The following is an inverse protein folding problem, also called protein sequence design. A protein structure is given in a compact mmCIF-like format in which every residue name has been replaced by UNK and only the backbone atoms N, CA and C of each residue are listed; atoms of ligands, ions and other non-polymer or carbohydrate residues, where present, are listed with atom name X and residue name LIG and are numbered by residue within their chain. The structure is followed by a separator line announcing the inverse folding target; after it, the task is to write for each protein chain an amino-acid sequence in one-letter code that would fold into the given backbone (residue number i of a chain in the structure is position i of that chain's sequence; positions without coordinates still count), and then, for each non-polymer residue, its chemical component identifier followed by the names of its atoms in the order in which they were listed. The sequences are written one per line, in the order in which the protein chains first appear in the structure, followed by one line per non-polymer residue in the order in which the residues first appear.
data_IF_458096992064
#
_entry.id   IF_458096992064
#
_cell.length_a   1.000
_cell.length_b   1.000
_cell.length_c   1.000
_cell.angle_alpha   90.00
_cell.angle_beta   90.00
_cell.angle_gamma   90.00
#
_symmetry.space_group_name_H-M   'P 1'
#
loop_
_entity.id
_entity.type
_entity.pdbx_description
1 polymer ?
#
# COMPACT_ATOMS: atom_id res chain seq x y z
N UNK A 1 -31.21 -11.26 12.37
CA UNK A 1 -29.98 -10.53 12.29
C UNK A 1 -29.03 -10.94 13.50
N UNK A 2 -27.88 -11.90 13.00
CA UNK A 2 -27.00 -12.15 14.40
C UNK A 2 -26.36 -10.73 15.55
N UNK A 3 -25.79 -10.93 16.29
CA UNK A 3 -25.52 -9.88 17.54
C UNK A 3 -24.53 -9.49 16.75
N UNK A 4 -23.30 -10.64 16.05
CA UNK A 4 -22.24 -9.59 15.79
C UNK A 4 -21.96 -9.02 14.46
N UNK A 5 -23.10 -9.77 13.67
CA UNK A 5 -23.55 -8.84 12.48
C UNK A 5 -24.06 -7.93 12.68
N UNK A 6 -25.03 -6.77 13.80
CA UNK A 6 -24.75 -5.66 14.14
C UNK A 6 -24.43 -5.10 14.26
N UNK A 7 -23.36 -5.77 15.35
CA UNK A 7 -21.83 -5.02 15.93
C UNK A 7 -21.13 -4.49 15.17
N UNK A 8 -21.02 -5.67 13.68
CA UNK A 8 -19.92 -4.76 12.13
C UNK A 8 -20.76 -4.13 11.88
N UNK A 9 -21.84 -3.94 11.35
CA UNK A 9 -23.14 -3.17 10.67
C UNK A 9 -22.44 -1.92 11.17
N UNK A 10 -22.48 -1.51 12.94
CA UNK A 10 -22.75 -0.42 13.61
C UNK A 10 -21.05 0.37 13.51
N UNK A 11 -20.31 -0.71 13.41
CA UNK A 11 -18.84 0.09 13.10
C UNK A 11 -18.53 0.59 11.74
N UNK A 12 -19.22 -0.38 10.37
CA UNK A 12 -19.02 0.48 9.56
C UNK A 12 -20.09 2.04 9.42
N UNK A 13 -20.99 1.68 9.90
CA UNK A 13 -22.08 2.94 9.78
C UNK A 13 -20.94 4.02 10.76
N UNK A 14 -20.29 3.99 11.60
CA UNK A 14 -19.53 4.71 12.22
C UNK A 14 -18.29 5.54 11.39
N UNK A 15 -17.58 4.66 10.73
CA UNK A 15 -16.28 4.69 9.55
C UNK A 15 -17.15 5.47 8.60
N UNK A 16 -18.39 5.25 7.84
CA UNK A 16 -19.12 6.07 7.04
C UNK A 16 -19.74 7.59 7.73
N UNK A 17 -19.97 7.90 8.59
CA UNK A 17 -19.90 9.01 9.60
C UNK A 17 -18.76 9.72 9.41
N UNK A 18 -17.94 9.06 9.48
CA UNK A 18 -16.48 9.40 9.65
C UNK A 18 -16.00 10.08 8.54
N UNK A 19 -16.16 9.41 7.29
CA UNK A 19 -16.34 9.72 5.87
C UNK A 19 -16.64 10.75 5.63
N UNK A 20 -18.21 10.98 5.72
CA UNK A 20 -19.46 11.88 5.82
C UNK A 20 -18.99 13.17 6.53
N UNK A 21 -18.70 13.19 7.44
CA UNK A 21 -17.83 14.14 8.54
C UNK A 21 -16.82 14.50 7.77
N UNK A 22 -16.27 14.06 7.29
CA UNK A 22 -14.37 14.47 6.34
C UNK A 22 -14.95 15.06 5.37
N UNK A 23 -15.78 14.97 4.67
CA UNK A 23 -16.36 15.34 3.19
C UNK A 23 -16.61 16.54 3.24
N UNK A 24 -18.20 16.66 4.62
CA UNK A 24 -18.83 17.76 4.57
C UNK A 24 -17.60 18.96 5.05
N UNK A 25 -16.76 18.47 6.26
CA UNK A 25 -16.17 19.75 6.89
C UNK A 25 -14.70 19.74 5.68
N UNK A 26 -14.19 19.17 5.12
CA UNK A 26 -13.49 19.57 3.70
C UNK A 26 -13.80 20.87 2.73
N UNK A 27 -15.43 20.53 2.26
CA UNK A 27 -16.25 21.31 1.45
C UNK A 27 -16.29 22.50 2.50
N UNK A 28 -16.48 22.52 3.45
CA UNK A 28 -16.47 23.63 4.01
C UNK A 28 -15.28 24.34 4.13
N UNK A 29 -14.36 24.13 4.31
CA UNK A 29 -13.08 24.14 4.48
C UNK A 29 -12.15 24.73 3.08
N UNK A 30 -12.49 24.60 1.97
CA UNK A 30 -12.33 24.63 0.55
C UNK A 30 -12.97 25.77 0.45
N UNK A 31 -14.72 25.93 0.43
CA UNK A 31 -15.53 27.61 0.29
C UNK A 31 -15.06 28.34 0.99
N UNK A 32 -14.14 28.57 2.30
CA UNK A 32 -13.70 29.71 2.59
C UNK A 32 -12.50 29.91 2.49
N UNK A 33 -11.34 28.61 2.19
CA UNK A 33 -10.00 29.03 1.78
C UNK A 33 -9.21 28.00 1.15
N UNK A 34 -8.96 27.55 -0.11
CA UNK A 34 -9.11 26.49 -0.73
C UNK A 34 -7.52 25.88 -0.68
N UNK A 35 -7.01 26.02 0.65
CA UNK A 35 -6.34 25.90 1.32
C UNK A 35 -6.03 24.15 1.21
N UNK A 36 -7.06 22.96 0.79
CA UNK A 36 -7.13 21.85 0.63
C UNK A 36 -6.51 21.36 -0.68
N UNK A 37 -6.07 21.69 -1.31
CA UNK A 37 -5.85 21.45 -2.51
C UNK A 37 -6.21 20.15 -3.03
N UNK A 38 -7.56 19.98 -3.29
CA UNK A 38 -7.99 18.45 -3.71
C UNK A 38 -9.67 19.00 -3.50
N UNK A 39 -9.78 18.06 -5.28
CA UNK A 39 -11.19 18.02 -5.69
C UNK A 39 -12.05 17.88 -4.77
N UNK A 40 -12.13 16.69 -4.18
CA UNK A 40 -13.13 16.29 -3.74
C UNK A 40 -12.60 15.49 -2.57
N UNK A 41 -12.73 16.78 -1.26
CA UNK A 41 -12.02 16.23 -0.18
C UNK A 41 -12.97 15.38 0.58
N UNK A 42 -12.51 14.22 1.01
CA UNK A 42 -11.06 13.69 1.84
C UNK A 42 -10.00 13.47 0.48
N UNK A 43 -10.67 13.03 -0.28
CA UNK A 43 -9.98 12.15 -1.52
C UNK A 43 -9.41 13.36 -2.80
N UNK A 44 -8.17 13.17 -2.58
CA UNK A 44 -7.18 13.92 -4.33
C UNK A 44 -8.09 13.16 -5.23
N UNK A 45 -9.21 13.64 -5.76
CA UNK A 45 -10.27 13.59 -7.09
C UNK A 45 -11.44 14.48 -7.20
N UNK A 46 -11.68 14.37 -8.27
CA UNK A 46 -12.72 15.07 -8.83
C UNK A 46 -14.03 14.45 -9.15
N UNK A 47 -14.83 15.34 -8.72
CA UNK A 47 -16.25 13.76 -9.34
C UNK A 47 -16.60 14.39 -10.79
N UNK A 48 -16.85 13.15 -11.52
CA UNK A 48 -16.64 12.95 -12.79
C UNK A 48 -17.20 11.50 -13.12
N UNK A 49 -18.65 11.05 -13.07
CA UNK A 49 -19.27 9.94 -13.49
C UNK A 49 -19.02 9.48 -15.08
N UNK A 50 -18.54 8.73 -15.20
CA UNK A 50 -18.12 7.98 -16.27
C UNK A 50 -17.61 6.25 -16.32
N UNK A 51 -17.50 5.66 -17.64
CA UNK A 51 -17.15 4.41 -17.85
C UNK A 51 -16.42 4.19 -18.73
N UNK A 52 -15.81 3.04 -19.07
CA UNK A 52 -15.20 2.70 -20.14
C UNK A 52 -14.58 1.32 -20.42
N UNK A 53 -13.06 0.98 -20.92
CA UNK A 53 -13.58 -0.15 -22.03
C UNK A 53 -12.64 -1.04 -20.56
N UNK A 54 -12.34 -0.48 -19.58
CA UNK A 54 -11.94 -1.62 -18.33
C UNK A 54 -13.57 -1.97 -17.45
N UNK A 55 -14.35 -1.10 -17.72
CA UNK A 55 -15.99 -1.40 -16.61
C UNK A 55 -16.67 -2.99 -16.87
N UNK A 56 -16.62 -3.49 -18.17
CA UNK A 56 -16.82 -4.76 -17.78
C UNK A 56 -16.09 -5.29 -17.24
N UNK A 57 -14.44 -5.59 -18.10
CA UNK A 57 -13.53 -6.15 -17.23
C UNK A 57 -14.32 -6.14 -15.14
N UNK A 58 -13.86 -5.31 -14.95
CA UNK A 58 -13.89 -4.32 -13.79
C UNK A 58 -15.40 -5.60 -13.09
N UNK A 59 -16.62 -5.60 -13.90
CA UNK A 59 -17.26 -5.97 -13.07
C UNK A 59 -17.50 -7.58 -13.22
N UNK A 60 -16.63 -8.18 -14.52
CA UNK A 60 -16.62 -9.57 -14.48
C UNK A 60 -16.31 -10.11 -13.74
N UNK A 61 -14.18 -9.58 -13.27
CA UNK A 61 -13.33 -9.57 -12.44
C UNK A 61 -14.56 -9.70 -11.22
N UNK A 62 -14.80 -8.71 -10.13
CA UNK A 62 -15.64 -8.82 -8.90
C UNK A 62 -16.66 -9.58 -8.95
N UNK A 63 -17.82 -10.01 -9.95
CA UNK A 63 -18.80 -10.86 -9.80
C UNK A 63 -17.96 -12.11 -9.67
N UNK A 64 -16.83 -12.74 -10.49
CA UNK A 64 -15.82 -13.97 -10.35
C UNK A 64 -15.85 -14.28 -9.10
N UNK A 65 -15.09 -12.96 -8.89
CA UNK A 65 -14.18 -13.30 -6.95
C UNK A 65 -15.46 -13.09 -5.84
N UNK A 66 -16.15 -12.30 -5.46
CA UNK A 66 -17.52 -12.97 -5.01
C UNK A 66 -18.24 -14.41 -4.65
N UNK A 67 -18.55 -14.76 -6.61
CA UNK A 67 -18.98 -16.17 -6.27
C UNK A 67 -18.01 -17.15 -5.74
N UNK A 68 -17.02 -17.04 -6.75
CA UNK A 68 -15.67 -18.11 -7.13
C UNK A 68 -14.69 -18.44 -5.94
N UNK A 69 -14.23 -16.66 -5.24
CA UNK A 69 -13.21 -16.43 -4.70
C UNK A 69 -13.65 -17.34 -3.40
N UNK A 70 -14.36 -17.05 -2.08
CA UNK A 70 -13.97 -17.94 -1.07
C UNK A 70 -14.05 -19.70 -1.16
N UNK A 71 -15.26 -20.45 -2.22
CA UNK A 71 -14.82 -21.43 -3.05
C UNK A 71 -13.50 -21.98 -3.40
N UNK A 72 -12.91 -21.17 -3.85
CA UNK A 72 -11.43 -21.82 -4.57
C UNK A 72 -10.30 -21.43 -3.72
N UNK A 73 -10.84 -20.13 -2.75
CA UNK A 73 -9.37 -20.08 -2.19
C UNK A 73 -9.53 -21.63 -0.87
N UNK A 74 -10.64 -21.79 -0.55
CA UNK A 74 -10.68 -22.71 0.32
C UNK A 74 -9.89 -24.50 -0.61
N UNK A 75 -10.18 -24.04 -1.43
CA UNK A 75 -9.97 -26.09 -2.22
C UNK A 75 -8.66 -25.86 -3.06
N UNK A 76 -7.97 -24.58 -3.67
CA UNK A 76 -6.86 -24.87 -4.22
C UNK A 76 -5.38 -25.40 -2.87
N UNK A 77 -5.03 -26.37 -3.84
CA UNK A 77 -3.49 -26.70 -3.22
C UNK A 77 -2.62 -25.56 -2.67
N UNK A 78 -2.58 -25.41 -1.81
CA UNK A 78 -1.82 -24.37 -1.14
C UNK A 78 -0.70 -23.81 -2.37
N UNK A 79 0.17 -24.29 -3.04
CA UNK A 79 0.90 -23.59 -3.91
C UNK A 79 0.53 -22.82 -4.83
N UNK A 80 -0.98 -23.28 -5.51
CA UNK A 80 -1.24 -22.60 -6.37
C UNK A 80 -2.35 -21.09 -6.28
N UNK A 81 -2.67 -21.09 -4.91
CA UNK A 81 -3.52 -20.25 -4.13
C UNK A 81 -3.37 -18.67 -4.20
N UNK A 82 -1.36 -18.61 -3.57
CA UNK A 82 -0.58 -17.23 -4.02
C UNK A 82 -0.84 -16.92 -5.01
N UNK A 83 -0.18 -18.04 -6.16
CA UNK A 83 -0.45 -17.54 -7.58
C UNK A 83 -1.81 -17.01 -8.43
N UNK A 84 -3.07 -17.58 -7.98
CA UNK A 84 -4.22 -17.19 -7.86
C UNK A 84 -4.76 -16.09 -7.30
N UNK A 85 -4.18 -15.74 -6.58
CA UNK A 85 -4.34 -14.39 -5.71
C UNK A 85 -3.74 -13.19 -6.53
N UNK A 86 -2.54 -13.46 -6.90
CA UNK A 86 -1.86 -12.23 -7.52
C UNK A 86 -2.03 -12.26 -8.88
N UNK A 87 -2.48 -13.43 -9.62
CA UNK A 87 -3.37 -13.14 -11.15
C UNK A 87 -5.02 -12.10 -10.38
N UNK A 88 -5.45 -12.86 -9.76
CA UNK A 88 -6.71 -12.04 -9.85
C UNK A 88 -6.81 -10.75 -9.34
N UNK A 89 -5.62 -10.05 -8.54
CA UNK A 89 -5.40 -8.69 -7.57
C UNK A 89 -4.81 -7.94 -9.33
N UNK A 90 -3.96 -8.65 -10.05
CA UNK A 90 -3.63 -8.20 -11.36
C UNK A 90 -4.93 -7.90 -12.28
N UNK A 91 -5.48 -8.89 -12.46
CA UNK A 91 -6.98 -8.55 -13.48
C UNK A 91 -7.89 -7.56 -12.69
N UNK A 92 -7.95 -7.74 -11.20
CA UNK A 92 -8.81 -6.47 -10.36
C UNK A 92 -8.58 -5.28 -10.84
N UNK A 93 -7.13 -5.02 -10.57
CA UNK A 93 -6.08 -3.71 -10.31
C UNK A 93 -6.47 -2.98 -12.16
N UNK A 94 -5.78 -4.13 -13.24
CA UNK A 94 -5.99 -3.77 -14.36
C UNK A 94 -7.15 -3.12 -14.72
N UNK A 95 -8.29 -4.14 -14.50
CA UNK A 95 -9.59 -3.58 -15.10
C UNK A 95 -10.33 -2.69 -14.50
N UNK A 96 -10.03 -2.03 -13.46
CA UNK A 96 -10.23 -0.81 -12.83
C UNK A 96 -9.20 0.20 -13.65
N UNK A 97 -7.74 0.28 -13.34
CA UNK A 97 -7.21 1.48 -13.81
C UNK A 97 -7.20 1.45 -16.02
N UNK A 98 -8.21 0.69 -16.72
CA UNK A 98 -8.74 0.23 -17.67
C UNK A 98 -10.25 0.93 -18.33
N UNK A 99 -10.68 1.58 -17.08
CA UNK A 99 -12.06 2.47 -16.78
C UNK A 99 -11.59 3.89 -17.18
N UNK A 100 -10.16 4.42 -17.36
CA UNK A 100 -9.87 5.58 -18.00
C UNK A 100 -9.16 5.12 -19.23
N UNK A 101 -9.28 3.63 -19.94
CA UNK A 101 -8.79 3.44 -20.72
C UNK A 101 -7.22 3.25 -20.65
N UNK A 102 -6.24 2.63 -21.80
CA UNK A 102 -5.16 2.31 -21.76
C UNK A 102 -4.30 3.71 -21.54
N UNK A 103 -4.42 4.48 -22.18
CA UNK A 103 -3.65 6.14 -22.00
C UNK A 103 -3.54 6.40 -20.70
N UNK A 104 -4.91 6.87 -20.44
CA UNK A 104 -5.29 7.52 -19.08
C UNK A 104 -4.89 6.87 -18.13
N UNK A 105 -5.16 5.46 -17.93
CA UNK A 105 -5.47 4.61 -16.87
C UNK A 105 -3.89 3.97 -16.62
N UNK A 106 -3.18 3.30 -17.35
CA UNK A 106 -2.11 2.89 -17.30
C UNK A 106 -0.42 3.48 -17.62
N UNK A 107 -0.94 4.30 -19.47
CA UNK A 107 0.65 4.58 -20.13
C UNK A 107 0.78 5.91 -19.61
N UNK A 108 0.06 6.65 -19.34
CA UNK A 108 0.25 8.39 -18.50
C UNK A 108 0.74 8.69 -17.61
N UNK A 109 0.33 7.91 -16.46
CA UNK A 109 0.17 8.47 -15.28
C UNK A 109 1.67 8.40 -14.42
N UNK A 110 2.72 7.90 -14.78
CA UNK A 110 3.66 7.69 -14.65
C UNK A 110 4.65 8.45 -15.24
N UNK A 111 4.36 9.24 -16.27
CA UNK A 111 4.80 10.32 -17.41
C UNK A 111 4.35 11.78 -16.92
N UNK A 112 3.65 11.96 -15.70
CA UNK A 112 3.43 13.85 -15.51
C UNK A 112 4.44 14.00 -15.46
N UNK A 113 4.06 15.62 -15.54
CA UNK A 113 5.44 16.16 -14.88
C UNK A 113 5.65 16.52 -13.10
N UNK A 114 4.74 15.17 -12.76
CA UNK A 114 5.14 15.06 -10.94
C UNK A 114 5.91 14.14 -11.09
N UNK A 115 6.42 13.36 -11.57
CA UNK A 115 6.72 11.78 -11.66
C UNK A 115 8.30 11.60 -12.15
N UNK A 116 8.64 10.30 -11.95
CA UNK A 116 9.94 9.32 -11.84
C UNK A 116 10.44 9.51 -13.62
N UNK A 117 9.36 9.36 -14.24
CA UNK A 117 10.21 9.31 -15.96
C UNK A 117 10.61 10.68 -16.32
N UNK A 118 10.36 11.88 -15.58
CA UNK A 118 10.23 12.90 -16.28
C UNK A 118 12.15 13.04 -16.48
N UNK A 119 12.62 12.40 -15.52
CA UNK A 119 14.07 12.45 -15.08
C UNK A 119 14.79 11.78 -15.47
N UNK A 120 14.75 10.43 -16.34
CA UNK A 120 15.41 9.01 -16.68
C UNK A 120 17.03 9.51 -17.31
N UNK A 121 16.51 10.35 -18.61
CA UNK A 121 17.53 10.95 -18.89
C UNK A 121 19.03 11.55 -17.72
N UNK A 122 18.86 12.61 -16.76
CA UNK A 122 19.49 12.78 -15.47
C UNK A 122 20.41 11.66 -15.47
N UNK A 123 19.57 10.30 -15.23
CA UNK A 123 20.61 8.92 -14.82
C UNK A 123 21.03 8.35 -15.56
N UNK A 124 21.91 9.39 -16.99
CA UNK A 124 22.76 8.73 -17.68
C UNK A 124 24.04 8.28 -16.85
N UNK A 125 24.44 8.65 -16.17
CA UNK A 125 25.74 8.53 -15.45
C UNK A 125 24.90 8.17 -13.90
N UNK A 126 24.33 6.97 -13.67
CA UNK A 126 23.80 6.86 -12.37
C UNK A 126 24.76 7.52 -10.80
N UNK A 127 26.26 6.76 -10.73
CA UNK A 127 26.88 7.42 -9.96
C UNK A 127 27.41 8.94 -9.98
N UNK A 128 27.32 9.70 -10.75
CA UNK A 128 27.01 10.74 -10.84
C UNK A 128 25.39 11.54 -10.07
N UNK A 129 24.73 11.29 -10.59
CA UNK A 129 23.26 11.74 -10.42
C UNK A 129 22.93 11.21 -9.27
N UNK A 130 23.45 9.99 -8.05
CA UNK A 130 23.44 9.75 -6.56
C UNK A 130 24.44 10.43 -5.87
N UNK A 131 25.19 11.04 -6.23
CA UNK A 131 26.19 12.01 -5.58
C UNK A 131 25.41 13.42 -5.50
N UNK A 132 24.93 13.79 -6.89
CA UNK A 132 24.16 15.33 -6.94
C UNK A 132 23.22 15.22 -6.42
N UNK A 133 22.42 14.11 -6.27
CA UNK A 133 21.04 13.75 -5.88
C UNK A 133 20.47 15.01 -5.01
N UNK A 134 21.22 14.84 -3.76
CA UNK A 134 20.97 15.84 -2.48
C UNK A 134 20.62 17.36 -3.02
N UNK A 135 21.76 17.65 -4.06
CA UNK A 135 21.77 19.21 -4.19
C UNK A 135 20.63 19.85 -5.01
N UNK A 136 19.43 18.95 -5.65
CA UNK A 136 18.58 18.96 -6.56
C UNK A 136 16.95 18.87 -5.59
N UNK A 137 17.30 18.88 -4.49
CA UNK A 137 15.79 18.21 -3.88
C UNK A 137 15.42 19.71 -3.55
N UNK A 138 15.64 20.75 -3.03
CA UNK A 138 14.65 21.92 -2.86
C UNK A 138 14.42 22.84 -3.68
N UNK A 139 12.93 23.29 -3.82
CA UNK A 139 12.48 23.95 -4.98
C UNK A 139 13.28 25.21 -5.43
N UNK A 140 14.39 25.90 -4.38
CA UNK A 140 14.90 26.80 -5.14
C UNK A 140 16.35 26.13 -5.63
N UNK A 141 16.20 25.51 -5.76
CA UNK A 141 18.06 24.26 -6.48
C UNK A 141 17.66 24.38 -7.69
N UNK A 142 18.80 24.68 -8.70
CA UNK A 142 18.96 24.95 -9.49
C UNK A 142 18.29 23.39 -10.15
N UNK A 143 17.35 23.60 -11.40
CA UNK A 143 17.05 22.04 -11.94
C UNK A 143 16.61 21.01 -11.11
N UNK A 144 15.84 21.76 -10.17
CA UNK A 144 15.37 20.69 -8.73
C UNK A 144 14.49 19.78 -9.40
N UNK A 145 14.43 18.86 -8.93
CA UNK A 145 14.20 17.42 -9.10
C UNK A 145 11.87 17.41 -8.90
N UNK A 146 11.59 16.96 -9.84
CA UNK A 146 10.25 16.87 -9.49
C UNK A 146 9.45 16.38 -8.19
N UNK A 147 8.40 16.31 -7.70
CA UNK A 147 8.11 15.77 -6.47
C UNK A 147 7.95 14.57 -6.00
N UNK A 148 7.94 14.11 -7.11
CA UNK A 148 7.51 12.44 -6.47
C UNK A 148 9.12 11.96 -6.64
N UNK A 149 10.06 12.58 -7.18
CA UNK A 149 11.72 12.18 -6.70
C UNK A 149 12.49 13.14 -6.08
N UNK A 150 12.05 14.11 -5.91
CA UNK A 150 12.57 14.98 -4.35
C UNK A 150 12.03 14.13 -3.00
N UNK A 151 10.65 13.65 -3.40
CA UNK A 151 9.78 13.07 -2.20
C UNK A 151 10.58 11.82 -1.90
N UNK A 152 11.17 10.65 -2.61
CA UNK A 152 11.73 9.77 -2.52
C UNK A 152 13.11 9.67 -2.57
N UNK A 153 13.85 8.26 -2.08
CA UNK A 153 15.12 7.96 -2.46
C UNK A 153 15.34 7.54 -3.27
N UNK A 154 16.44 7.68 -3.97
CA UNK A 154 16.71 7.59 -5.58
C UNK A 154 16.47 5.85 -6.27
N UNK A 155 16.42 5.08 -4.99
CA UNK A 155 15.98 4.07 -5.38
C UNK A 155 14.65 3.55 -6.30
N UNK A 156 13.88 4.51 -6.06
CA UNK A 156 12.25 4.57 -6.55
C UNK A 156 12.81 5.11 -7.79
N UNK A 157 13.19 5.89 -8.09
CA UNK A 157 13.99 6.84 -9.32
C UNK A 157 14.58 5.40 -10.30
N UNK A 158 15.37 5.42 -9.57
CA UNK A 158 15.82 3.84 -10.35
C UNK A 158 15.83 2.61 -10.91
N UNK A 159 14.60 2.57 -9.94
CA UNK A 159 13.86 1.33 -10.67
C UNK A 159 12.99 1.86 -12.15
N UNK A 160 12.95 2.74 -12.06
CA UNK A 160 12.16 3.07 -13.59
C UNK A 160 13.64 3.27 -14.59
N UNK A 161 14.52 3.34 -14.27
CA UNK A 161 15.73 3.67 -15.46
C UNK A 161 16.18 2.52 -15.62
N UNK A 162 16.69 1.71 -14.25
CA UNK A 162 16.88 0.56 -14.78
C UNK A 162 16.17 -0.34 -15.98
N UNK A 163 14.73 -0.06 -15.92
CA UNK A 163 13.75 -0.68 -16.62
C UNK A 163 13.80 0.17 -18.03
N UNK A 164 13.92 1.29 -18.28
CA UNK A 164 14.14 2.28 -19.65
C UNK A 164 15.90 1.09 -20.09
N UNK A 165 16.62 1.34 -19.15
CA UNK A 165 17.69 0.42 -19.65
C UNK A 165 17.78 -1.24 -20.44
N UNK A 166 16.68 -1.78 -19.52
CA UNK A 166 16.62 -3.00 -19.91
C UNK A 166 15.38 -2.96 -21.75
N UNK A 167 15.56 -1.55 -22.15
CA UNK A 167 14.48 -1.62 -23.34
C UNK A 167 12.97 -1.77 -22.96
N UNK A 168 12.52 -1.31 -22.09
CA UNK A 168 11.53 -1.39 -21.29
C UNK A 168 10.65 0.20 -20.58
N UNK A 169 11.20 1.07 -21.86
CA UNK A 169 11.16 2.30 -21.25
C UNK A 169 9.97 2.92 -21.52
N UNK A 170 9.33 3.91 -21.03
CA UNK A 170 8.16 4.44 -21.32
C UNK A 170 6.70 4.41 -20.08
N UNK A 171 5.74 5.14 -19.59
CA UNK A 171 5.06 4.83 -19.46
C UNK A 171 4.06 3.24 -18.95
N UNK A 172 3.86 3.09 -20.59
CA UNK A 172 3.21 2.26 -20.52
C UNK A 172 3.92 0.63 -19.74
N UNK A 173 5.03 0.42 -20.11
CA UNK A 173 5.99 -0.61 -19.11
C UNK A 173 6.22 -0.42 -17.92
N UNK A 174 6.40 0.84 -17.18
CA UNK A 174 6.38 1.64 -16.35
C UNK A 174 5.01 1.21 -15.43
N UNK A 175 3.73 1.19 -16.33
CA UNK A 175 2.31 1.05 -15.48
C UNK A 175 2.41 -0.86 -15.62
N UNK A 176 2.65 -1.36 -16.05
CA UNK A 176 2.34 -2.49 -16.48
C UNK A 176 3.13 -2.99 -15.08
N UNK A 177 4.87 -2.81 -15.18
CA UNK A 177 5.49 -3.44 -14.12
C UNK A 177 5.32 -2.92 -12.38
N UNK A 178 4.48 -1.91 -12.14
CA UNK A 178 3.35 -1.25 -11.05
C UNK A 178 2.35 -2.00 -10.53
N UNK A 179 2.05 -2.17 -11.79
CA UNK A 179 0.48 -3.28 -11.49
C UNK A 179 0.61 -4.28 -11.37
N UNK A 180 1.53 -5.12 -12.02
CA UNK A 180 1.77 -6.40 -12.35
C UNK A 180 2.58 -7.13 -10.83
N UNK A 181 3.30 -6.21 -10.19
CA UNK A 181 4.74 -6.31 -8.80
C UNK A 181 3.62 -6.00 -7.97
N UNK A 182 2.88 -4.97 -8.05
CA UNK A 182 1.71 -4.50 -6.68
C UNK A 182 1.11 -5.36 -6.45
N UNK A 183 0.34 -6.09 -7.38
CA UNK A 183 -0.49 -7.54 -7.16
C UNK A 183 0.49 -8.33 -6.48
N UNK A 184 1.49 -8.40 -6.41
CA UNK A 184 2.22 -9.50 -5.32
C UNK A 184 1.65 -9.25 -4.22
N UNK A 185 1.77 -7.87 -3.60
CA UNK A 185 1.59 -8.08 -1.88
C UNK A 185 0.37 -8.46 -1.44
N UNK A 186 -0.43 -9.02 -2.66
CA UNK A 186 -1.88 -10.16 -1.67
C UNK A 186 -1.12 -11.05 -1.79
N UNK A 187 -0.41 -11.73 -2.57
CA UNK A 187 0.16 -12.84 -2.10
C UNK A 187 1.60 -13.01 -0.98
N UNK A 188 2.19 -11.94 -0.75
CA UNK A 188 3.40 -11.97 0.48
C UNK A 188 2.27 -11.63 1.49
N UNK A 189 1.28 -11.20 1.83
CA UNK A 189 0.30 -10.90 2.54
C UNK A 189 -0.08 -12.46 3.42
N UNK A 190 -0.63 -12.74 1.82
CA UNK A 190 -1.21 -14.70 2.41
C UNK A 190 0.11 -15.79 3.20
N UNK A 191 1.43 -15.61 2.30
CA UNK A 191 2.23 -16.09 3.02
C UNK A 191 2.45 -15.73 4.11
N UNK A 192 2.86 -14.35 4.47
CA UNK A 192 3.46 -13.97 6.00
C UNK A 192 1.81 -14.46 6.27
N UNK A 193 0.69 -14.51 6.61
CA UNK A 193 -0.57 -15.34 7.46
C UNK A 193 -0.30 -16.53 7.76
N UNK A 194 -0.47 -17.33 6.63
CA UNK A 194 -0.03 -18.49 6.78
C UNK A 194 1.69 -18.96 7.65
N UNK A 195 2.10 -18.34 7.60
CA UNK A 195 3.75 -18.96 8.28
C UNK A 195 3.82 -18.71 9.80
N UNK A 196 2.64 -17.45 9.90
CA UNK A 196 3.01 -16.71 11.49
C UNK A 196 1.22 -17.57 12.14
N UNK A 197 0.19 -17.45 11.54
CA UNK A 197 -0.99 -17.66 12.08
C UNK A 197 -1.51 -19.23 12.18
N UNK A 198 -2.11 -19.09 10.80
CA UNK A 198 -2.50 -20.53 10.15
C UNK A 198 -3.03 -20.16 8.30
N UNK A 199 -2.98 -21.75 8.01
CA UNK A 199 -3.03 -21.42 6.79
C UNK A 199 -5.27 -21.05 6.59
N UNK A 200 -5.47 -21.30 7.27
CA UNK A 200 -7.04 -21.29 7.32
C UNK A 200 -7.45 -19.93 7.36
N UNK A 201 -6.69 -19.13 8.06
CA UNK A 201 -7.00 -17.39 8.13
C UNK A 201 -6.44 -17.08 7.15
N UNK A 202 -5.10 -17.80 6.22
CA UNK A 202 -4.70 -17.16 5.21
C UNK A 202 -5.56 -17.64 4.08
N UNK A 203 -6.13 -18.71 3.81
CA UNK A 203 -7.47 -18.37 2.81
C UNK A 203 -8.90 -17.96 2.88
N UNK A 204 -8.93 -17.50 4.01
CA UNK A 204 -10.24 -16.92 4.77
C UNK A 204 -9.50 -15.44 4.06
N UNK A 205 -8.86 -14.80 4.14
CA UNK A 205 -8.15 -13.25 3.91
C UNK A 205 -8.21 -12.94 2.60
N UNK A 206 -7.93 -14.66 1.53
CA UNK A 206 -7.64 -14.37 0.17
C UNK A 206 -8.17 -13.27 -0.47
N UNK A 207 -9.89 -13.61 -0.65
CA UNK A 207 -10.33 -13.24 -1.67
C UNK A 207 -10.40 -11.78 -1.03
N UNK A 208 -10.24 -11.23 -0.17
CA UNK A 208 -10.30 -9.74 0.06
C UNK A 208 -9.58 -8.77 0.06
N UNK A 209 -7.91 -9.53 0.07
CA UNK A 209 -6.71 -9.20 -0.58
C UNK A 209 -6.99 -8.95 -2.07
N UNK A 210 -7.88 -9.86 -3.00
CA UNK A 210 -8.18 -9.84 -4.11
C UNK A 210 -9.44 -8.45 -4.45
N UNK A 211 -9.76 -8.34 -3.85
CA UNK A 211 -11.01 -7.46 -4.06
C UNK A 211 -10.89 -5.90 -3.00
N UNK A 212 -10.04 -5.38 -2.78
CA UNK A 212 -9.96 -4.68 -2.25
C UNK A 212 -10.03 -2.67 -2.97
N UNK A 213 -11.29 -1.80 -2.60
CA UNK A 213 -11.23 -0.67 -2.74
C UNK A 213 -9.86 -0.47 -3.35
N UNK A 214 -8.53 -0.46 -2.38
CA UNK A 214 -6.75 -0.03 -2.62
C UNK A 214 -6.71 0.25 -4.25
N UNK A 215 -7.73 -1.40 -4.85
CA UNK A 215 -6.84 -1.23 -6.17
C UNK A 215 -7.20 0.25 -7.08
N UNK A 216 -8.05 0.77 -6.78
CA UNK A 216 -8.10 2.24 -7.52
C UNK A 216 -6.83 2.88 -7.40
N UNK A 217 -6.43 2.77 -6.24
CA UNK A 217 -5.17 3.87 -5.83
C UNK A 217 -3.50 2.93 -6.29
N UNK A 218 -3.63 1.51 -6.21
CA UNK A 218 -2.46 1.18 -6.37
C UNK A 218 -2.31 0.57 -8.07
N UNK A 219 -3.50 0.82 -8.95
CA UNK A 219 -3.58 1.17 -10.36
C UNK A 219 -2.68 2.13 -10.81
N UNK A 220 -1.71 1.59 -11.40
CA UNK A 220 -0.53 3.05 -11.94
C UNK A 220 0.24 3.80 -11.03
N UNK A 221 0.40 3.40 -9.40
CA UNK A 221 1.18 4.09 -8.78
C UNK A 221 2.37 3.17 -7.99
N UNK A 222 3.41 3.82 -8.26
CA UNK A 222 4.67 3.28 -7.74
C UNK A 222 4.05 2.91 -6.06
N UNK A 223 3.54 3.83 -5.19
CA UNK A 223 3.24 2.85 -3.83
C UNK A 223 2.98 1.56 -4.02
N UNK A 224 1.99 1.45 -5.34
CA UNK A 224 1.48 -0.68 -5.31
C UNK A 224 3.11 -1.06 -5.31
N UNK A 225 4.02 -0.97 -6.48
CA UNK A 225 4.98 -1.54 -5.94
C UNK A 225 5.40 -1.53 -4.93
N UNK A 226 5.75 -0.17 -4.35
CA UNK A 226 6.60 -0.24 -2.74
C UNK A 226 5.99 -1.38 -2.10
N UNK A 227 4.84 -1.18 -1.65
CA UNK A 227 4.04 -2.08 -0.94
C UNK A 227 4.22 -3.65 -1.17
N UNK A 228 4.45 -3.74 -2.40
CA UNK A 228 5.04 -5.57 -3.07
C UNK A 228 5.98 -5.62 -2.24
N UNK A 229 7.28 -4.59 -2.17
CA UNK A 229 8.66 -4.94 -2.22
C UNK A 229 8.65 -4.80 -0.19
N UNK A 230 8.18 -4.32 0.52
CA UNK A 230 7.92 -4.33 1.68
C UNK A 230 7.18 -5.39 1.86
N UNK A 231 6.23 -6.29 1.15
CA UNK A 231 5.18 -6.98 2.05
C UNK A 231 6.40 -8.12 1.66
N UNK A 232 7.07 -8.25 0.62
CA UNK A 232 7.47 -9.51 0.44
C UNK A 232 8.77 -9.24 1.34
N UNK A 233 9.46 -8.35 1.74
CA UNK A 233 10.14 -8.53 2.90
C UNK A 233 9.98 -9.27 3.99
N UNK A 234 8.69 -8.51 4.67
CA UNK A 234 8.30 -9.44 5.71
C UNK A 234 8.04 -10.68 5.31
N UNK A 235 7.10 -10.79 4.39
CA UNK A 235 6.86 -12.32 4.12
C UNK A 235 8.22 -13.37 4.24
N UNK A 236 9.12 -12.95 3.58
CA UNK A 236 10.44 -13.57 3.73
C UNK A 236 11.26 -13.70 5.29
N UNK A 237 10.90 -13.06 5.67
CA UNK A 237 10.78 -12.64 7.46
C UNK A 237 10.35 -13.50 8.07
N UNK A 238 9.00 -13.37 8.20
CA UNK A 238 8.08 -14.69 8.57
C UNK A 238 8.41 -16.02 8.08
N UNK A 239 9.06 -16.13 7.11
CA UNK A 239 9.39 -17.88 6.25
C UNK A 239 10.47 -18.24 7.52
N UNK A 240 11.72 -17.11 7.68
CA UNK A 240 13.15 -17.10 8.24
C UNK A 240 12.22 -17.56 10.25
N UNK A 241 11.51 -16.77 10.52
CA UNK A 241 11.43 -16.90 11.74
C UNK A 241 10.63 -18.40 12.50
N UNK A 242 9.65 -18.69 11.10
CA UNK A 242 8.92 -19.95 11.29
C UNK A 242 10.06 -21.29 10.81
N UNK A 243 11.26 -21.14 10.41
CA UNK A 243 12.92 -22.00 10.17
C UNK A 243 12.06 -22.40 8.20
N UNK A 244 11.77 -21.68 7.67
CA UNK A 244 11.88 -22.42 6.36
C UNK A 244 12.80 -21.66 5.49
N UNK A 245 13.84 -22.42 5.09
CA UNK A 245 15.03 -22.28 4.68
C UNK A 245 15.73 -21.08 5.15
N UNK A 246 15.84 -20.70 6.75
CA UNK A 246 15.88 -19.31 7.38
C UNK A 246 17.08 -18.61 7.14
N UNK A 247 18.18 -19.18 7.08
CA UNK A 247 19.45 -18.09 6.30
C UNK A 247 19.07 -17.21 4.85
N UNK A 248 18.50 -17.79 3.84
CA UNK A 248 18.52 -17.47 2.89
C UNK A 248 17.09 -16.68 2.74
N UNK A 249 15.83 -16.98 3.63
CA UNK A 249 14.93 -16.20 3.37
C UNK A 249 15.50 -14.92 4.56
N UNK A 250 16.05 -15.04 5.67
CA UNK A 250 16.37 -13.97 6.36
C UNK A 250 17.29 -12.95 5.67
N UNK A 251 18.22 -13.52 4.91
CA UNK A 251 18.81 -12.30 4.16
C UNK A 251 18.45 -11.81 3.06
N UNK A 252 17.22 -12.86 2.10
CA UNK A 252 16.38 -12.25 1.09
C UNK A 252 15.19 -10.78 1.77
N UNK A 253 15.33 -11.10 2.85
CA UNK A 253 14.62 -10.15 4.35
C UNK A 253 15.22 -8.66 4.33
N UNK A 254 16.25 -9.18 4.65
CA UNK A 254 17.52 -7.84 5.01
C UNK A 254 17.58 -6.75 3.91
N UNK A 255 17.81 -7.97 2.69
CA UNK A 255 18.02 -7.03 1.03
C UNK A 255 16.37 -6.26 0.69
N UNK A 256 15.47 -6.75 0.60
CA UNK A 256 14.12 -6.14 0.78
C UNK A 256 14.25 -4.85 1.74
N UNK A 257 14.20 -5.14 2.93
CA UNK A 257 13.97 -4.02 4.18
C UNK A 257 15.27 -2.97 3.54
N UNK A 258 16.46 -3.10 3.40
CA UNK A 258 16.99 -2.10 3.08
C UNK A 258 16.88 -1.51 1.84
N UNK A 259 16.22 -2.25 0.38
CA UNK A 259 15.24 -1.60 -0.64
C UNK A 259 14.27 -1.00 -0.14
N UNK A 260 13.27 -1.28 0.83
CA UNK A 260 12.05 -0.56 1.26
C UNK A 260 12.56 0.87 1.58
N UNK A 261 13.68 1.07 2.91
CA UNK A 261 14.01 2.54 3.03
C UNK A 261 14.66 3.19 1.73
N UNK A 262 14.76 2.59 0.66
CA UNK A 262 15.78 3.41 -0.44
C UNK A 262 14.05 3.85 -1.54
N UNK A 263 13.17 2.96 -1.19
CA UNK A 263 12.20 3.09 -2.24
C UNK A 263 11.02 4.32 -1.72
N UNK A 264 10.97 4.32 -0.22
CA UNK A 264 10.25 5.51 0.26
C UNK A 264 11.16 5.76 1.59
N UNK A 265 10.75 7.33 2.24
CA UNK A 265 11.70 7.23 3.61
C UNK A 265 10.52 7.05 4.35
N UNK A 266 8.77 6.88 4.27
CA UNK A 266 8.21 6.70 4.84
C UNK A 266 7.63 5.24 5.49
N UNK A 267 8.55 4.48 4.29
CA UNK A 267 8.83 2.59 5.02
C UNK A 267 9.55 2.00 5.92
N UNK A 268 10.50 3.77 6.20
CA UNK A 268 11.10 3.10 7.83
C UNK A 268 10.26 2.60 9.05
N UNK A 269 8.57 2.76 8.68
CA UNK A 269 8.23 2.62 9.96
C UNK A 269 7.67 1.16 9.65
N UNK A 270 8.06 0.07 8.45
CA UNK A 270 7.77 -1.02 8.59
C UNK A 270 8.98 -1.72 9.53
N UNK A 271 9.75 -1.07 10.24
CA UNK A 271 10.83 -1.60 11.27
C UNK A 271 9.69 -1.89 12.54
N UNK A 272 8.51 -1.52 12.52
CA UNK A 272 7.36 -1.78 13.41
C UNK A 272 6.90 -3.54 13.08
N UNK A 273 6.30 -3.49 12.34
CA UNK A 273 5.97 -4.57 11.22
C UNK A 273 6.81 -5.94 11.41
N UNK A 274 8.48 -5.42 11.11
CA UNK A 274 9.73 -6.39 11.12
C UNK A 274 9.53 -7.00 12.76
N UNK A 275 9.36 -5.88 13.84
CA UNK A 275 9.35 -6.29 14.77
C UNK A 275 8.20 -7.08 15.31
N UNK A 276 7.42 -6.70 15.45
CA UNK A 276 5.78 -8.15 15.16
C UNK A 276 6.22 -9.22 14.64
N UNK A 277 6.73 -9.33 13.44
CA UNK A 277 7.61 -10.78 12.95
C UNK A 277 8.25 -11.20 13.92
N UNK A 278 9.22 -10.76 14.11
CA UNK A 278 10.04 -11.00 15.30
C UNK A 278 9.88 -11.45 16.74
N UNK A 279 9.22 -10.67 17.32
CA UNK A 279 8.30 -11.32 18.37
C UNK A 279 7.42 -12.63 18.44
N UNK A 280 7.05 -12.30 16.76
CA UNK A 280 5.59 -13.82 16.95
C UNK A 280 7.12 -14.94 16.81
N UNK A 281 8.00 -14.90 16.09
CA UNK A 281 9.06 -16.07 15.43
C UNK A 281 9.32 -16.87 16.85
N UNK A 282 9.86 -18.13 17.05
CA UNK A 282 10.76 -18.55 17.49
C UNK A 282 12.20 -18.64 17.32
N UNK A 283 12.49 -18.03 16.25
CA UNK A 283 13.62 -18.40 15.64
C UNK A 283 14.60 -17.09 15.55
N UNK A 284 13.99 -16.17 16.42
CA UNK A 284 14.35 -14.55 15.37
C UNK A 284 15.84 -14.41 16.36
N UNK A 285 16.74 -15.40 17.41
CA UNK A 285 18.25 -14.36 17.48
C UNK A 285 18.74 -15.27 16.37
N UNK A 286 18.66 -16.52 15.90
CA UNK A 286 19.60 -17.06 15.14
C UNK A 286 19.37 -16.64 13.65
N UNK A 287 18.15 -16.44 13.49
CA UNK A 287 18.04 -15.28 11.81
C UNK A 287 19.08 -13.66 11.44
N UNK A 288 18.71 -13.07 12.95
CA UNK A 288 19.34 -11.72 13.01
C UNK A 288 20.61 -10.97 12.41
N UNK A 289 21.32 -12.28 12.30
CA UNK A 289 22.87 -11.47 11.74
C UNK A 289 22.35 -11.85 10.08
N UNK A 290 21.71 -12.66 9.69
CA UNK A 290 21.31 -12.79 8.17
C UNK A 290 20.36 -11.38 7.98
N UNK A 291 19.30 -11.23 8.71
CA UNK A 291 18.78 -10.16 7.84
C UNK A 291 19.53 -8.99 8.14
N UNK A 292 20.55 -8.81 9.01
CA UNK A 292 21.36 -7.26 9.33
C UNK A 292 22.00 -7.53 7.71
N UNK A 293 22.55 -8.71 7.94
CA UNK A 293 23.53 -8.61 7.04
C UNK A 293 22.92 -8.33 5.37
N UNK A 294 21.81 -8.76 5.07
CA UNK A 294 21.05 -8.12 4.50
C UNK A 294 21.14 -6.96 3.78
N UNK A 295 20.13 -6.12 5.32
CA UNK A 295 20.11 -5.20 5.16
C UNK A 295 20.87 -4.13 4.88
N UNK A 296 21.97 -4.43 5.16
CA UNK A 296 23.16 -3.41 5.20
C UNK A 296 23.37 -3.47 3.66
N UNK A 297 23.20 -4.39 3.12
CA UNK A 297 23.67 -4.18 1.37
C UNK A 297 23.31 -2.88 0.57
N UNK A 298 22.17 -2.89 0.38
CA UNK A 298 21.43 -1.49 -0.28
C UNK A 298 22.09 -0.29 0.28
N UNK A 299 21.56 0.14 1.66
CA UNK A 299 22.27 1.48 2.40
C UNK A 299 23.53 1.30 1.84
N UNK A 300 24.23 0.22 1.95
CA UNK A 300 26.05 0.14 1.75
C UNK A 300 25.97 0.78 0.23
N UNK A 301 25.31 0.68 -0.65
CA UNK A 301 25.79 0.49 -1.86
C UNK A 301 25.28 1.94 -2.38
N UNK A 302 24.25 2.57 -2.00
CA UNK A 302 23.67 3.93 -2.24
C UNK A 302 24.60 4.87 -1.21
N UNK A 303 24.95 4.26 -0.20
CA UNK A 303 26.27 5.41 0.44
C UNK A 303 27.81 5.55 -0.38
N UNK A 304 28.46 4.43 -0.84
CA UNK A 304 29.32 4.12 -1.44
C UNK A 304 29.15 4.46 -2.93
N UNK A 305 28.35 5.24 -3.26
CA UNK A 305 27.90 5.39 -4.86
C UNK A 305 27.97 7.46 -4.81
N UNK A 306 27.89 7.37 -2.94
CA UNK A 306 27.95 8.66 -2.65
C UNK A 306 26.56 9.52 -2.46
N UNK A 307 24.86 8.67 -1.96
CA UNK A 307 23.65 9.26 -1.63
C UNK A 307 24.12 9.42 -0.51
N UNK A 308 24.15 10.41 0.64
CA UNK A 308 23.59 10.53 2.12
C UNK A 308 21.81 10.64 1.82
N UNK A 309 21.91 9.49 2.50
CA UNK A 309 19.93 8.90 2.61
C UNK A 309 19.57 10.27 3.76
N UNK A 310 20.35 10.55 5.05
CA UNK A 310 20.10 11.32 6.09
C UNK A 310 20.09 13.21 6.10
N UNK A 311 20.93 12.84 4.77
CA UNK A 311 20.83 14.20 4.41
C UNK A 311 19.69 14.57 3.25
N UNK A 312 19.54 13.65 2.73
CA UNK A 312 18.39 14.09 1.65
C UNK A 312 16.96 13.87 2.06
N UNK A 313 16.73 12.70 3.70
CA UNK A 313 15.97 12.82 4.46
C UNK A 313 15.70 14.54 5.25
N UNK A 314 16.45 15.46 5.35
CA UNK A 314 16.10 16.28 6.00
C UNK A 314 15.69 17.15 5.21
N UNK A 315 16.54 17.30 4.28
CA UNK A 315 15.98 18.29 2.49
C UNK A 315 14.56 18.12 2.38
N UNK A 316 14.25 16.94 2.43
CA UNK A 316 12.68 16.41 1.73
C UNK A 316 11.92 16.85 2.90
N UNK A 317 12.04 17.13 4.20
CA UNK A 317 11.17 17.48 5.60
C UNK A 317 10.97 19.17 5.07
N UNK A 318 12.41 20.08 4.92
CA UNK A 318 12.12 21.03 4.33
C UNK A 318 11.58 21.55 2.83
N UNK A 319 11.18 20.47 1.68
CA UNK A 319 11.18 20.84 0.76
C UNK A 319 9.12 20.37 0.44
N UNK A 320 9.15 19.28 1.89
CA UNK A 320 7.93 18.97 1.96
C UNK A 320 6.80 20.44 2.61
N UNK A 321 7.85 20.64 3.29
CA UNK A 321 6.79 22.58 3.45
C UNK A 321 7.23 23.61 2.57
N UNK A 322 8.16 23.50 1.75
CA UNK A 322 7.64 24.50 0.63
C UNK A 322 7.22 24.14 0.02
N UNK A 323 6.50 22.83 -0.05
CA UNK A 323 4.91 22.89 -1.14
C UNK A 323 3.56 22.48 -0.27
N UNK A 324 2.30 21.83 -1.18
CA UNK A 324 1.32 21.84 -0.59
C UNK A 324 1.14 21.38 0.88
N UNK A 325 2.35 20.35 1.06
CA UNK A 325 2.03 19.93 2.79
C UNK A 325 2.39 21.05 4.01
N UNK A 326 2.85 22.00 3.44
CA UNK A 326 2.99 23.51 4.26
C UNK A 326 2.04 24.41 4.55
N UNK A 327 0.73 24.14 3.35
CA UNK A 327 -0.16 25.09 3.51
C UNK A 327 -1.18 24.35 4.26
N UNK A 328 -1.28 23.20 3.71
CA UNK A 328 -2.48 22.04 4.19
C UNK A 328 -2.74 21.88 5.54
N UNK A 329 -4.17 22.33 5.94
CA UNK A 329 -3.88 22.22 7.36
C UNK A 329 -3.92 20.86 8.59
N UNK A 330 -3.14 20.34 9.09
CA UNK A 330 -2.94 19.57 10.04
C UNK A 330 -4.23 19.03 10.73
N UNK A 331 -4.61 20.29 11.92
CA UNK A 331 -6.11 19.85 12.24
C UNK A 331 -7.20 18.97 11.36
N UNK A 332 -7.45 19.90 10.40
CA UNK A 332 -7.71 19.12 9.65
C UNK A 332 -7.59 17.15 8.85
N UNK A 333 -6.34 17.72 8.03
CA UNK A 333 -5.90 16.18 7.61
C UNK A 333 -5.94 14.93 8.84
N UNK A 334 -5.16 15.51 10.06
CA UNK A 334 -5.11 14.20 10.82
C UNK A 334 -6.52 13.13 11.03
N UNK A 335 -7.35 14.01 11.13
CA UNK A 335 -8.55 12.83 11.12
C UNK A 335 -9.08 12.77 9.78
N UNK A 336 -9.01 13.39 8.88
CA UNK A 336 -9.56 13.28 7.11
C UNK A 336 -8.78 12.16 6.35
N UNK A 337 -7.51 11.76 7.03
CA UNK A 337 -6.82 10.86 6.81
C UNK A 337 -7.22 9.46 6.68
N UNK A 338 -7.90 9.39 8.07
CA UNK A 338 -8.19 8.03 8.77
C UNK A 338 -9.96 7.68 7.78
N UNK A 339 -10.46 9.22 7.21
CA UNK A 339 -11.81 8.64 6.49
C UNK A 339 -10.80 8.55 5.27
N UNK A 340 -9.57 8.77 4.87
CA UNK A 340 -9.33 8.14 3.14
C UNK A 340 -8.91 6.63 3.69
N UNK A 341 -8.67 5.88 4.82
CA UNK A 341 -8.04 4.60 4.84
C UNK A 341 -9.04 3.95 4.93
N UNK A 342 -10.21 4.42 5.45
CA UNK A 342 -11.79 3.96 5.62
C UNK A 342 -12.00 3.47 4.36
N UNK A 343 -12.25 4.30 3.40
CA UNK A 343 -12.45 4.12 1.83
C UNK A 343 -11.56 2.96 1.03
N UNK A 344 -10.13 3.47 1.37
CA UNK A 344 -9.30 2.42 1.14
C UNK A 344 -9.17 1.14 1.41
N UNK A 345 -9.39 0.88 2.23
CA UNK A 345 -9.57 -0.85 3.44
C UNK A 345 -10.66 -1.51 2.49
N UNK A 346 -12.12 -0.28 2.80
CA UNK A 346 -13.65 -0.67 2.89
C UNK A 346 -14.33 -1.38 3.50
N UNK A 347 -15.57 -1.73 3.85
CA UNK A 347 -16.55 -1.75 4.66
C UNK A 347 -16.18 -3.44 5.28
N UNK A 348 -15.57 -3.85 4.71
CA UNK A 348 -15.39 -5.62 4.92
C UNK A 348 -14.21 -5.51 5.70
N UNK A 349 -13.37 -4.99 5.85
CA UNK A 349 -11.87 -4.45 6.82
C UNK A 349 -12.63 -4.11 7.98
N UNK A 350 -13.18 -3.18 8.00
CA UNK A 350 -13.55 -2.25 9.06
C UNK A 350 -14.62 -3.23 10.38
N UNK A 351 -15.60 -4.26 9.25
CA UNK A 351 -16.10 -5.29 10.58
C UNK A 351 -15.33 -6.24 10.88
N UNK A 352 -13.88 -6.57 9.71
CA UNK A 352 -12.61 -7.51 10.40
C UNK A 352 -11.92 -6.91 11.69
N UNK A 353 -11.54 -5.29 11.47
CA UNK A 353 -11.05 -5.18 12.63
C UNK A 353 -11.62 -4.65 13.61
N UNK A 354 -12.80 -4.70 13.34
CA UNK A 354 -13.92 -4.62 14.86
C UNK A 354 -13.55 -5.69 15.28
N UNK A 355 -13.81 -6.93 14.68
CA UNK A 355 -13.83 -8.27 14.99
C UNK A 355 -12.53 -8.51 15.23
N UNK A 356 -11.09 -8.02 15.23
CA UNK A 356 -9.60 -8.16 15.55
C UNK A 356 -9.91 -7.54 16.99
N UNK A 357 -10.32 -6.61 17.71
CA UNK A 357 -10.50 -5.89 19.03
C UNK A 357 -11.04 -6.60 19.87
N UNK A 358 -12.37 -7.26 19.43
CA UNK A 358 -13.15 -8.36 20.34
C UNK A 358 -12.14 -9.57 20.69
N UNK A 359 -11.72 -10.21 19.62
CA UNK A 359 -10.81 -11.01 19.84
C UNK A 359 -9.32 -10.80 20.82
N UNK A 360 -8.82 -9.97 20.52
CA UNK A 360 -7.69 -9.26 21.55
C UNK A 360 -7.96 -8.75 22.68
N UNK A 361 -9.32 -8.36 23.27
CA UNK A 361 -9.56 -8.18 24.05
C UNK A 361 -9.94 -9.83 25.06
N UNK A 362 -10.56 -10.76 24.28
CA UNK A 362 -10.78 -11.93 24.94
C UNK A 362 -9.16 -12.67 24.97
N UNK A 363 -8.16 -12.73 24.79
CA UNK A 363 -7.06 -12.88 24.54
C UNK A 363 -6.68 -13.89 25.09
N UNK A 364 -6.64 -14.79 26.27
CA UNK A 364 -6.94 -15.84 26.61
C UNK A 364 -7.82 -16.83 26.11
N UNK A 365 -9.34 -16.85 25.78
CA UNK A 365 -9.83 -17.37 25.43
C UNK A 365 -10.08 -17.66 23.66
N UNK A 366 -9.12 -16.59 22.73
CA UNK A 366 -8.96 -16.89 21.33
C UNK A 366 -8.17 -17.68 20.88
N UNK A 367 -8.12 -18.44 20.07
CA UNK A 367 -6.96 -19.27 19.80
C UNK A 367 -6.00 -18.50 18.96
N UNK A 368 -4.97 -18.94 19.46
CA UNK A 368 -3.38 -18.42 19.19
C UNK A 368 -3.15 -17.99 17.58
N UNK A 369 -3.96 -18.52 16.80
CA UNK A 369 -3.60 -18.39 14.93
C UNK A 369 -4.34 -16.75 15.20
N UNK A 370 -5.51 -16.74 15.96
CA UNK A 370 -6.60 -15.63 15.57
C UNK A 370 -5.90 -14.44 16.28
N UNK A 371 -5.43 -14.79 17.25
CA UNK A 371 -4.33 -13.41 18.33
C UNK A 371 -2.83 -13.10 17.61
N UNK A 372 -2.35 -14.39 17.06
CA UNK A 372 -1.18 -13.51 15.57
C UNK A 372 -1.61 -12.56 14.64
N UNK A 373 -2.58 -13.35 13.96
CA UNK A 373 -3.01 -12.47 12.89
C UNK A 373 -3.88 -10.68 13.24
N UNK A 374 -4.57 -10.90 14.62
CA UNK A 374 -4.53 -9.96 15.24
C UNK A 374 -3.16 -8.79 15.91
N UNK A 375 -2.21 -9.21 16.11
CA UNK A 375 -0.87 -9.15 16.40
C UNK A 375 -0.47 -7.98 14.77
N UNK A 376 -0.17 -8.78 14.17
CA UNK A 376 0.17 -8.46 12.52
C UNK A 376 -0.76 -7.05 12.41
N UNK A 377 -2.04 -6.94 12.77
CA UNK A 377 -3.16 -5.77 12.26
C UNK A 377 -2.67 -4.92 13.12
N UNK A 378 -2.42 -5.02 14.22
CA UNK A 378 -2.03 -3.80 14.81
C UNK A 378 -1.05 -3.05 14.99
N UNK A 379 0.05 -3.95 14.25
CA UNK A 379 1.11 -3.27 13.90
C UNK A 379 0.93 -2.64 12.24
N UNK A 380 0.40 -2.69 11.76
CA UNK A 380 0.00 -2.54 10.51
C UNK A 380 -0.57 -0.96 10.97
N UNK A 381 -1.93 -1.06 11.71
CA UNK A 381 -2.44 0.40 12.48
C UNK A 381 -1.85 1.00 12.69
N UNK A 382 -0.54 0.46 13.97
CA UNK A 382 0.22 1.49 14.14
C UNK A 382 1.47 2.00 13.93
N UNK A 383 1.94 1.43 12.42
CA UNK A 383 2.54 2.36 11.08
C UNK A 383 1.88 3.18 10.98
N UNK A 384 0.52 2.96 10.61
CA UNK A 384 -0.65 3.87 9.62
C UNK A 384 -0.45 5.05 10.47
N UNK A 385 -0.99 5.28 11.65
CA UNK A 385 -0.91 6.02 12.63
C UNK A 385 0.23 6.89 13.05
N UNK A 386 1.35 6.29 13.30
CA UNK A 386 2.85 6.96 13.26
C UNK A 386 3.03 8.11 11.83
N UNK A 387 2.52 7.56 10.89
CA UNK A 387 2.73 8.13 9.40
C UNK A 387 1.59 9.33 9.56
N UNK A 388 0.37 9.33 10.46
CA UNK A 388 -0.47 10.08 9.99
C UNK A 388 -0.11 11.29 10.99
N UNK A 389 0.21 10.89 12.05
CA UNK A 389 0.26 11.83 13.49
C UNK A 389 2.02 12.48 13.10
N UNK A 390 2.86 12.02 12.29
CA UNK A 390 3.91 12.56 12.01
C UNK A 390 3.99 14.05 11.11
N UNK A 391 2.46 13.70 10.57
CA UNK A 391 1.90 15.57 9.22
C UNK A 391 2.72 15.54 8.20
N UNK A 392 3.60 14.35 8.12
CA UNK A 392 4.73 14.36 6.75
C UNK A 392 3.32 14.03 5.40
N UNK A 393 1.95 13.46 6.17
CA UNK A 393 1.03 12.88 5.25
C UNK A 393 0.13 13.58 5.26
N UNK A 394 -0.26 14.90 4.52
CA UNK A 394 -1.39 15.34 4.41
C UNK A 394 -2.02 15.77 3.13
N UNK A 395 -3.57 14.55 2.37
CA UNK A 395 -3.98 14.33 1.12
C UNK A 395 -3.13 13.34 0.59
N UNK A 396 -3.51 12.43 -0.18
CA UNK A 396 -3.08 11.31 -1.02
C UNK A 396 -2.59 10.56 0.02
N UNK A 397 -2.89 10.30 0.89
CA UNK A 397 -2.76 9.03 1.64
C UNK A 397 -3.74 7.59 1.25
N UNK A 398 -4.95 7.99 0.56
CA UNK A 398 -5.24 6.61 -0.39
C UNK A 398 -4.08 6.35 -1.16
N UNK A 399 -3.04 6.64 -1.30
CA UNK A 399 -2.27 6.05 -2.39
C UNK A 399 -0.83 5.68 -1.15
N UNK A 400 -0.53 6.90 -0.99
CA UNK A 400 0.90 6.59 0.17
C UNK A 400 1.04 5.73 0.98
N UNK A 401 -0.29 5.40 1.67
CA UNK A 401 -0.60 4.65 2.49
C UNK A 401 -0.93 3.49 2.24
N UNK A 402 -0.82 2.71 0.80
CA UNK A 402 -1.19 1.66 0.32
C UNK A 402 -0.28 0.51 0.83
N UNK A 403 0.98 0.64 1.13
CA UNK A 403 1.80 -0.37 2.01
C UNK A 403 1.75 -0.68 3.34
N UNK A 404 0.82 -0.02 4.14
CA UNK A 404 0.23 -0.30 5.56
C UNK A 404 -1.30 -0.61 5.23
N UNK A 405 -2.35 -0.28 4.42
CA UNK A 405 -3.14 -0.31 4.33
C UNK A 405 -3.87 -2.24 3.68
N UNK A 406 -3.01 -2.65 2.84
CA UNK A 406 -2.80 -3.70 2.06
C UNK A 406 -2.54 -5.10 3.30
N UNK A 407 -1.92 -4.63 4.42
CA UNK A 407 -2.01 -5.57 5.90
C UNK A 407 -3.54 -5.28 6.19
N UNK A 408 -4.33 -4.46 6.18
CA UNK A 408 -5.32 -4.31 7.53
C UNK A 408 -6.73 -5.01 6.44
N UNK A 409 -6.31 -5.12 4.97
CA UNK A 409 -6.81 -6.31 4.31
C UNK A 409 -7.59 -7.99 4.96
N UNK A 410 -6.15 -8.29 5.42
CA UNK A 410 -6.65 -9.72 5.93
C UNK A 410 -7.50 -9.81 7.12
N UNK A 411 -7.91 -8.59 7.75
CA UNK A 411 -8.46 -8.60 8.95
C UNK A 411 -10.08 -9.34 8.43
N UNK A 412 -10.26 -9.09 6.89
CA UNK A 412 -11.29 -9.94 6.21
C UNK A 412 -11.37 -11.63 6.77
N UNK A 413 -10.32 -12.14 6.82
CA UNK A 413 -10.44 -13.19 7.45
C UNK A 413 -11.10 -13.52 8.68
N UNK A 414 -11.39 -13.02 9.27
CA UNK A 414 -12.68 -13.04 10.77
C UNK A 414 -14.14 -12.26 10.27
N UNK A 415 -14.75 -12.13 9.26
CA UNK A 415 -16.03 -12.40 9.19
C UNK A 415 -16.69 -12.82 8.66
N UNK A 416 -18.00 -13.35 9.36
CA UNK A 416 -18.78 -14.19 8.54
C UNK A 416 -19.57 -13.52 7.28
N UNK A 417 -20.14 -14.65 6.04
CA UNK A 417 -20.82 -14.50 5.17
C UNK A 417 -19.70 -13.61 4.22
N UNK A 418 -18.91 -14.51 4.00
CA UNK A 418 -17.77 -13.32 3.17
C UNK A 418 -18.25 -13.08 1.70
N UNK A 419 -19.13 -13.87 1.18
CA UNK A 419 -19.75 -12.97 -0.10
C UNK A 419 -20.34 -11.97 -0.16
N UNK A 420 -21.44 -11.34 0.80
CA UNK A 420 -21.99 -10.61 1.03
C UNK A 420 -20.98 -8.85 1.36
N UNK A 421 -19.58 -9.58 2.09
CA UNK A 421 -18.90 -8.61 2.70
C UNK A 421 -17.98 -8.42 1.19
N UNK A 422 -17.97 -9.26 0.33
CA UNK A 422 -16.74 -8.96 -0.87
C UNK A 422 -17.94 -7.92 -1.83
N UNK A 423 -19.14 -8.63 -1.45
CA UNK A 423 -19.80 -7.67 -2.93
C UNK A 423 -19.84 -6.23 -2.54
N UNK A 424 -19.97 -6.00 -0.70
CA UNK A 424 -19.64 -4.39 -0.37
C UNK A 424 -18.47 -3.57 -0.50
N UNK A 425 -17.45 -4.33 -0.61
CA UNK A 425 -16.52 -4.36 -0.83
C UNK A 425 -15.59 -3.63 -2.29
N UNK A 426 -16.41 -4.68 -3.46
CA UNK A 426 -16.86 -4.42 -4.62
C UNK A 426 -17.15 -3.08 -5.43
N UNK A 427 -18.43 -3.31 -4.49
CA UNK A 427 -19.60 -2.23 -5.15
C UNK A 427 -18.66 -0.28 -4.30
N UNK A 428 -18.31 -0.82 -3.46
CA UNK A 428 -17.03 0.27 -3.14
C UNK A 428 -16.42 0.74 -3.80
N UNK A 429 -15.44 0.36 -4.15
CA UNK A 429 -14.36 0.31 -5.26
C UNK A 429 -14.86 0.53 -6.52
N UNK A 430 -15.68 -0.14 -6.94
CA UNK A 430 -16.54 0.45 -8.58
C UNK A 430 -17.09 1.58 -8.09
N UNK A 431 -17.62 2.00 -7.17
CA UNK A 431 -18.47 2.98 -7.03
C UNK A 431 -17.97 4.21 -6.82
N UNK A 432 -16.36 4.14 -6.28
CA UNK A 432 -14.93 4.91 -6.31
C UNK A 432 -14.39 5.53 -7.12
N UNK A 433 -14.34 4.21 -8.34
CA UNK A 433 -13.96 4.05 -9.74
C UNK A 433 -14.42 5.14 -10.45
N UNK A 434 -15.62 4.54 -11.01
CA UNK A 434 -17.26 5.24 -12.00
C UNK A 434 -17.10 6.54 -11.62
N UNK A 435 -16.87 7.24 -9.84
CA UNK A 435 -17.93 8.52 -10.32
C UNK A 435 -16.71 9.60 -9.39
N UNK A 436 -15.45 9.04 -9.49
CA UNK A 436 -14.39 9.87 -9.36
C UNK A 436 -13.47 9.69 -9.83
N UNK A 437 -12.95 10.46 -10.63
CA UNK A 437 -11.89 11.30 -11.79
C UNK A 437 -10.12 11.08 -10.64
N UNK A 438 -10.00 10.33 -10.22
CA UNK A 438 -8.35 10.00 -9.81
C UNK A 438 -7.00 10.73 -9.96
N UNK A 439 -6.34 11.43 -9.51
CA UNK A 439 -4.97 11.81 -9.70
C UNK A 439 -4.28 10.46 -10.42
N UNK A 440 -4.31 9.30 -10.18
CA UNK A 440 -4.01 8.13 -10.37
C UNK A 440 -4.80 7.04 -11.11
#
# INVERSE_FOLDING_TARGET
MNRDLRRDLYAVAVAALLVTAAAVAGIAVKRDKDVLHVGWPPLYANWLPHTGPGTPAAITVAVAVVVYGPPLAARLPWRALPWACWAAAMAWTFSLALVDGWHRGVARRLTTRYEYLQVIDRFDDIPRALRDFTGHILLGSPDHWPPHVAGHPPGATLTFVLLDRAGLGGGAWAGVLVIAVGATAAAAVLVTVRALADESLARRAAPFLVLAPAAVWAGTSADGYFAAVAAWAVAFLALAVTGHRPRTTALASGLLLGLTVHLSYGLTLFAVMATAVLLLGSRRLRILPYVCAGLVVVPAAFTLAGFDWWEAYHLLVERYHQGAGGFRPYGYWVWANLACAVLVVGPATVAGLRRTGARLTRWHASPVAERRLGLLLCAALLMLLAADLSGMSKAETERIWLPFTTWLLAAGAFVDRPRAWLTAQATLALLLNHLLLTGW
#
